data_IF_400434753662
#
_entry.id   IF_400434753662
#
_cell.length_a   1.000
_cell.length_b   1.000
_cell.length_c   1.000
_cell.angle_alpha   90.00
_cell.angle_beta   90.00
_cell.angle_gamma   90.00
#
_symmetry.space_group_name_H-M   'P 1'
#
loop_
_entity.id
_entity.type
_entity.pdbx_description
1 polymer ?
#
# COMPACT_ATOMS: atom_id res chain seq x y z
N UNK A 1 -6.59 -6.94 27.22
CA UNK A 1 -6.56 -5.77 27.00
C UNK A 1 -5.83 -5.38 25.86
N UNK A 2 -6.88 -4.88 24.87
CA UNK A 2 -5.89 -4.81 23.27
C UNK A 2 -5.30 -3.57 23.20
N UNK A 3 -4.13 -3.01 22.98
CA UNK A 3 -4.17 -1.71 22.69
C UNK A 3 -3.78 -1.31 21.40
N UNK A 4 -5.03 -0.56 21.07
CA UNK A 4 -5.63 -0.36 19.47
C UNK A 4 -4.80 0.75 18.63
N UNK A 5 -3.88 0.12 17.28
CA UNK A 5 -3.35 1.14 16.69
C UNK A 5 -3.62 2.73 16.21
N UNK A 6 -3.18 3.68 16.44
CA UNK A 6 -3.81 5.14 16.27
C UNK A 6 -4.39 5.33 16.95
N UNK A 7 -4.61 5.07 18.54
CA UNK A 7 -5.54 5.53 19.54
C UNK A 7 -4.92 5.99 20.84
N UNK A 8 -5.55 6.86 20.83
CA UNK A 8 -5.12 7.29 22.51
C UNK A 8 -6.01 6.90 23.80
N UNK A 9 -5.98 5.63 24.16
CA UNK A 9 -6.36 4.20 24.80
C UNK A 9 -7.27 4.90 26.03
N UNK A 10 -7.01 6.61 26.42
CA UNK A 10 -8.20 7.07 27.72
C UNK A 10 -9.11 7.48 26.93
N UNK A 11 -9.25 8.00 25.96
CA UNK A 11 -10.37 8.73 25.33
C UNK A 11 -10.92 8.43 24.67
N UNK A 12 -10.34 6.59 23.70
CA UNK A 12 -10.94 6.30 22.79
C UNK A 12 -12.40 5.94 22.86
N UNK A 13 -13.11 6.10 21.64
CA UNK A 13 -14.81 5.26 21.90
C UNK A 13 -14.00 3.89 21.85
N UNK A 14 -15.56 3.09 22.30
CA UNK A 14 -15.75 1.51 22.38
C UNK A 14 -15.47 0.72 20.61
N UNK A 15 -15.06 0.44 20.40
CA UNK A 15 -14.39 0.10 18.93
C UNK A 15 -15.78 -0.71 18.87
N UNK A 16 -15.99 -1.55 17.60
CA UNK A 16 -17.51 -1.68 16.81
C UNK A 16 -16.75 -3.11 17.11
N UNK A 17 -17.76 -4.14 17.90
CA UNK A 17 -17.99 -5.17 17.53
C UNK A 17 -18.00 -5.92 16.63
N UNK A 18 -17.37 -6.42 15.45
CA UNK A 18 -17.98 -6.97 14.10
C UNK A 18 -18.40 -8.76 14.61
N UNK A 19 -18.80 -9.52 14.26
CA UNK A 19 -19.22 -10.54 14.75
C UNK A 19 -19.92 -11.57 13.31
N UNK A 20 -19.82 -11.15 12.16
CA UNK A 20 -19.36 -11.50 10.76
C UNK A 20 -19.15 -10.68 9.49
N UNK A 21 -18.73 -11.41 8.24
CA UNK A 21 -18.42 -10.16 7.32
C UNK A 21 -18.45 -11.14 5.79
N UNK A 22 -18.99 -10.72 4.99
CA UNK A 22 -19.08 -11.17 3.60
C UNK A 22 -19.30 -9.80 2.67
N UNK A 23 -18.75 -10.00 1.34
CA UNK A 23 -18.92 -9.81 0.34
C UNK A 23 -18.33 -8.03 0.82
N UNK A 24 -19.50 -6.46 0.55
CA UNK A 24 -18.67 -5.61 0.87
C UNK A 24 -19.26 -4.75 2.36
N UNK A 25 -19.61 -5.89 3.42
CA UNK A 25 -20.39 -6.17 4.27
C UNK A 25 -19.79 -6.64 5.71
N UNK A 26 -19.56 -5.83 6.59
CA UNK A 26 -19.16 -6.07 8.04
C UNK A 26 -20.81 -6.14 8.73
N UNK A 27 -20.62 -7.04 9.88
CA UNK A 27 -21.95 -7.38 10.92
C UNK A 27 -21.66 -7.01 12.06
N UNK A 28 -22.00 -5.94 12.75
CA UNK A 28 -22.16 -6.39 14.31
C UNK A 28 -23.70 -6.47 14.52
N UNK A 29 -23.78 -6.43 16.08
CA UNK A 29 -25.20 -7.04 16.98
C UNK A 29 -26.16 -6.01 16.17
N UNK A 30 -26.47 -4.96 15.42
CA UNK A 30 -27.42 -4.19 15.72
C UNK A 30 -27.30 -3.16 14.07
N UNK A 31 -25.99 -3.76 13.51
CA UNK A 31 -25.86 -2.95 12.13
C UNK A 31 -25.61 -4.05 11.01
N UNK A 32 -25.84 -4.00 10.16
CA UNK A 32 -24.95 -3.70 8.91
C UNK A 32 -23.82 -2.86 8.26
N UNK A 33 -22.85 -3.12 8.00
CA UNK A 33 -22.23 -1.87 7.30
C UNK A 33 -21.58 -1.81 6.09
N UNK A 34 -21.72 -1.40 5.33
CA UNK A 34 -21.04 -1.13 4.09
C UNK A 34 -19.57 -0.46 4.41
N UNK A 35 -18.11 -1.69 4.69
CA UNK A 35 -16.48 -1.10 4.84
C UNK A 35 -16.83 -0.14 3.38
N UNK A 36 -16.03 1.00 3.66
CA UNK A 36 -16.00 2.28 2.69
C UNK A 36 -14.33 1.96 2.45
N UNK A 37 -14.11 1.39 3.11
CA UNK A 37 -12.14 1.30 3.19
C UNK A 37 -11.43 0.31 3.03
N UNK A 38 -12.01 -0.39 2.66
CA UNK A 38 -11.47 -1.95 2.54
C UNK A 38 -10.99 -2.56 4.10
N UNK A 39 -10.88 -2.61 5.01
CA UNK A 39 -10.39 -3.01 6.00
C UNK A 39 -8.73 -2.62 6.11
N UNK A 40 -8.53 -1.06 6.09
CA UNK A 40 -7.22 -0.59 5.77
C UNK A 40 -6.61 -0.93 4.16
N UNK A 41 -7.67 -0.81 3.10
CA UNK A 41 -7.36 -1.00 1.78
C UNK A 41 -6.94 -2.49 1.28
N UNK A 42 -7.12 -3.42 1.99
CA UNK A 42 -6.70 -4.77 1.76
C UNK A 42 -7.36 -5.55 1.07
N UNK A 43 -8.84 -5.57 1.07
CA UNK A 43 -10.26 -6.45 1.14
C UNK A 43 -10.73 -6.64 -0.28
N UNK A 44 -9.69 -6.42 -1.65
CA UNK A 44 -10.06 -6.00 -3.10
C UNK A 44 -11.23 -6.72 -3.42
N UNK A 45 -11.28 -8.11 -2.96
CA UNK A 45 -12.12 -8.98 -3.28
C UNK A 45 -13.54 -9.59 -2.34
N UNK A 46 -13.71 -8.59 -1.05
CA UNK A 46 -14.39 -8.40 -0.10
C UNK A 46 -13.96 -9.77 0.71
N UNK A 47 -15.19 -9.69 1.43
CA UNK A 47 -15.31 -10.44 3.10
C UNK A 47 -15.79 -11.79 2.26
N UNK A 48 -14.90 -13.07 2.95
CA UNK A 48 -15.61 -14.61 2.85
C UNK A 48 -15.19 -14.93 1.37
N UNK A 49 -14.57 -14.79 0.43
CA UNK A 49 -14.93 -15.17 -1.06
C UNK A 49 -14.46 -16.46 -1.17
N UNK A 50 -15.42 -17.60 -1.89
CA UNK A 50 -15.37 -18.70 -1.78
C UNK A 50 -14.10 -19.11 -1.85
N UNK A 51 -13.48 -19.03 -2.84
CA UNK A 51 -12.34 -19.47 -3.40
C UNK A 51 -11.33 -19.40 -2.75
N UNK A 52 -10.49 -18.17 -2.10
CA UNK A 52 -9.73 -17.36 -1.31
C UNK A 52 -9.93 -18.27 -0.33
N UNK A 53 -11.04 -18.29 0.51
CA UNK A 53 -11.15 -19.22 1.95
C UNK A 53 -10.97 -20.66 1.75
N UNK A 54 -11.20 -21.72 0.54
CA UNK A 54 -11.26 -22.69 0.44
C UNK A 54 -9.56 -22.44 -0.06
N UNK A 55 -8.59 -21.87 -0.48
CA UNK A 55 -7.28 -21.93 -0.83
C UNK A 55 -6.20 -22.50 0.36
N UNK A 56 -6.71 -20.84 1.45
CA UNK A 56 -6.59 -21.25 2.75
C UNK A 56 -6.48 -22.95 3.17
N UNK A 57 -7.78 -23.37 3.49
CA UNK A 57 -8.15 -24.62 4.44
C UNK A 57 -7.45 -25.49 3.35
N UNK A 58 -7.62 -25.57 2.12
CA UNK A 58 -6.85 -26.59 1.63
C UNK A 58 -5.27 -27.02 1.99
N UNK A 59 -4.33 -25.32 1.88
CA UNK A 59 -3.22 -25.55 2.26
C UNK A 59 -2.66 -25.76 3.54
N UNK A 60 -4.23 -25.52 4.37
CA UNK A 60 -4.21 -25.94 5.67
C UNK A 60 -4.44 -27.52 6.45
N UNK A 61 -4.67 -28.18 5.65
CA UNK A 61 -5.20 -29.72 5.53
C UNK A 61 -3.76 -30.04 5.15
N UNK A 62 -2.82 -29.60 4.38
CA UNK A 62 -1.37 -30.22 3.86
C UNK A 62 -0.54 -29.78 4.93
N UNK A 63 -0.23 -28.57 5.20
CA UNK A 63 0.72 -27.95 6.27
C UNK A 63 0.56 -26.43 6.04
N UNK A 64 0.75 -25.84 7.43
CA UNK A 64 0.74 -24.16 7.69
C UNK A 64 1.86 -23.54 7.47
N UNK A 65 3.28 -24.46 7.85
CA UNK A 65 4.42 -23.86 7.55
C UNK A 65 5.30 -24.33 7.44
N UNK A 66 6.73 -24.23 6.32
CA UNK A 66 7.95 -24.49 6.78
C UNK A 66 8.79 -23.29 6.66
N UNK A 67 9.82 -23.20 6.76
CA UNK A 67 10.91 -22.48 7.09
C UNK A 67 11.55 -22.43 5.20
N UNK A 68 12.36 -21.21 4.85
CA UNK A 68 12.86 -21.24 3.58
C UNK A 68 14.70 -21.76 3.60
N UNK A 69 14.70 -21.61 4.63
CA UNK A 69 16.03 -21.50 4.90
C UNK A 69 16.66 -23.23 4.85
N UNK A 70 16.94 -23.84 3.58
CA UNK A 70 17.32 -25.28 2.65
C UNK A 70 15.55 -26.07 2.45
N UNK A 71 15.05 -25.46 2.49
CA UNK A 71 13.35 -25.75 2.04
C UNK A 71 12.82 -24.90 1.61
N UNK A 72 11.61 -25.33 0.42
CA UNK A 72 11.07 -24.91 -0.62
C UNK A 72 9.46 -25.88 -0.03
N UNK A 73 8.45 -25.12 -1.32
CA UNK A 73 7.15 -25.79 -1.02
C UNK A 73 6.24 -25.01 -1.85
N UNK A 74 5.63 -25.91 -3.11
CA UNK A 74 4.79 -25.75 -3.93
C UNK A 74 4.38 -24.25 -3.67
N UNK A 75 3.59 -24.23 -2.82
CA UNK A 75 2.57 -22.90 -2.55
C UNK A 75 4.01 -21.09 -2.96
N UNK A 76 4.85 -20.68 -2.29
CA UNK A 76 5.73 -20.34 -2.35
C UNK A 76 6.74 -19.76 -3.89
N UNK A 77 6.59 -21.01 -4.42
CA UNK A 77 7.10 -21.69 -5.98
C UNK A 77 6.25 -21.15 -7.24
N UNK A 78 5.16 -21.44 -6.90
CA UNK A 78 3.81 -21.26 -8.02
C UNK A 78 3.99 -19.39 -7.68
N UNK A 79 3.81 -18.88 -6.75
CA UNK A 79 3.80 -17.77 -6.44
C UNK A 79 4.67 -16.78 -6.86
N UNK A 80 5.66 -17.43 -6.92
CA UNK A 80 6.75 -16.24 -7.32
C UNK A 80 6.73 -16.68 -8.80
N UNK A 81 6.79 -17.58 -9.58
CA UNK A 81 6.91 -17.51 -10.89
C UNK A 81 4.81 -16.93 -11.31
N UNK A 82 4.08 -16.79 -10.82
CA UNK A 82 2.59 -15.79 -11.06
C UNK A 82 3.25 -14.41 -11.13
N UNK A 83 3.83 -14.54 -9.94
CA UNK A 83 4.40 -12.80 -9.58
C UNK A 83 5.62 -12.18 -10.79
N UNK A 84 6.47 -13.03 -11.32
CA UNK A 84 7.05 -12.92 -12.66
C UNK A 84 5.96 -12.46 -14.05
N UNK A 85 5.50 -13.64 -13.94
CA UNK A 85 4.25 -13.58 -15.00
C UNK A 85 3.62 -12.25 -14.96
N UNK A 86 2.86 -11.86 -14.00
CA UNK A 86 2.37 -11.05 -14.02
C UNK A 86 2.65 -9.32 -13.84
N UNK A 87 3.98 -8.94 -12.57
CA UNK A 87 4.82 -8.09 -13.22
C UNK A 87 5.51 -7.16 -14.58
N UNK A 88 5.59 -6.45 -14.43
CA UNK A 88 6.13 -5.95 -15.70
C UNK A 88 7.62 -6.12 -15.56
N UNK A 89 8.11 -5.83 -16.70
CA UNK A 89 9.37 -5.23 -16.86
C UNK A 89 10.44 -7.31 -16.91
N UNK A 90 11.51 -6.70 -16.00
CA UNK A 90 12.37 -7.87 -15.47
C UNK A 90 12.38 -7.73 -13.66
N UNK A 91 10.88 -7.51 -12.97
CA UNK A 91 10.66 -7.77 -11.54
C UNK A 91 10.92 -8.90 -11.56
N UNK A 92 11.99 -9.99 -11.19
CA UNK A 92 11.79 -11.43 -11.24
C UNK A 92 12.10 -11.96 -9.86
N UNK A 93 12.68 -11.26 -9.20
CA UNK A 93 13.17 -12.08 -7.84
C UNK A 93 12.72 -11.57 -6.30
N UNK A 94 12.16 -12.53 -5.75
CA UNK A 94 10.70 -12.29 -5.14
C UNK A 94 11.43 -12.08 -3.38
N UNK A 95 11.37 -11.45 -2.56
CA UNK A 95 11.38 -11.90 -1.55
C UNK A 95 10.53 -11.81 -0.25
N UNK A 96 10.01 -12.54 0.10
CA UNK A 96 8.45 -12.91 0.86
C UNK A 96 8.96 -11.72 2.14
N UNK A 97 8.02 -11.30 3.06
CA UNK A 97 7.73 -11.15 4.36
C UNK A 97 6.58 -10.80 5.04
N UNK A 98 6.30 -10.88 6.23
CA UNK A 98 5.43 -10.78 6.63
C UNK A 98 4.14 -9.65 6.78
N UNK A 99 5.43 -8.45 6.41
CA UNK A 99 4.28 -7.29 6.54
C UNK A 99 5.09 -5.92 5.58
N UNK A 100 3.73 -5.17 5.31
CA UNK A 100 4.39 -4.06 4.08
C UNK A 100 5.52 -3.48 4.54
N UNK A 101 5.76 -2.91 5.70
CA UNK A 101 6.48 -2.25 7.00
C UNK A 101 8.15 -3.10 6.67
N UNK A 102 7.79 -4.47 6.93
CA UNK A 102 8.89 -5.15 6.67
C UNK A 102 9.63 -4.87 5.24
N UNK A 103 8.65 -5.67 4.42
CA UNK A 103 8.80 -5.34 2.54
C UNK A 103 9.82 -4.05 2.53
N UNK A 104 9.51 -2.88 3.37
CA UNK A 104 10.32 -1.83 2.39
C UNK A 104 11.24 -1.91 3.56
N UNK A 105 12.07 -2.21 4.74
CA UNK A 105 13.04 -2.37 5.52
C UNK A 105 14.02 -3.45 4.40
N UNK A 106 13.52 -4.39 3.53
CA UNK A 106 14.12 -5.28 3.47
C UNK A 106 14.60 -4.59 1.89
N UNK A 107 13.67 -3.97 1.09
CA UNK A 107 14.25 -2.97 -0.23
C UNK A 107 14.94 -1.89 0.13
N UNK A 108 14.60 -0.99 0.95
CA UNK A 108 16.16 0.06 1.73
C UNK A 108 17.40 -1.14 2.18
N UNK A 109 17.46 -2.05 2.69
CA UNK A 109 18.45 -2.93 2.83
C UNK A 109 19.37 -3.79 1.23
N UNK A 110 18.28 -3.43 1.00
CA UNK A 110 18.66 -4.60 -0.77
C UNK A 110 19.56 -3.18 -1.30
N UNK A 111 18.75 -2.37 -1.52
CA UNK A 111 19.50 -0.84 -2.00
C UNK A 111 20.69 -0.68 -1.31
N UNK A 112 20.98 -0.21 -0.14
CA UNK A 112 22.50 -0.04 0.47
C UNK A 112 23.39 -0.60 -0.02
N UNK A 113 22.79 -2.01 0.42
CA UNK A 113 24.04 -3.07 0.31
C UNK A 113 24.39 -3.12 -1.22
N UNK A 114 23.65 -3.55 -2.24
CA UNK A 114 23.41 -3.32 -3.76
C UNK A 114 24.66 -2.00 -3.45
N UNK A 115 24.92 -0.87 -3.32
CA UNK A 115 26.05 -0.06 -3.43
C UNK A 115 27.25 -0.59 -2.66
N UNK A 116 27.08 -1.16 -1.42
CA UNK A 116 27.75 -1.70 -0.49
C UNK A 116 29.17 -2.91 -1.31
N UNK A 117 28.48 -3.67 -1.92
CA UNK A 117 28.42 -4.85 -2.35
C UNK A 117 29.40 -4.75 -3.97
N UNK A 118 29.20 -3.23 -4.69
CA UNK A 118 30.18 -2.16 -5.40
C UNK A 118 31.33 -1.90 -5.12
N UNK A 119 31.55 -1.57 -3.99
CA UNK A 119 32.67 -1.01 -3.26
C UNK A 119 31.86 0.50 -3.32
N UNK A 120 30.90 0.89 -3.29
CA UNK A 120 29.89 2.34 -3.28
C UNK A 120 29.55 2.73 -2.03
N UNK A 121 30.19 4.18 -1.34
CA UNK A 121 29.79 4.73 -0.25
C UNK A 121 28.56 5.67 -0.82
N UNK A 122 27.30 4.85 -0.68
CA UNK A 122 25.93 5.96 -0.79
C UNK A 122 24.91 6.16 0.48
N UNK A 123 25.04 6.70 1.55
CA UNK A 123 24.13 6.49 2.69
C UNK A 123 23.13 7.37 2.65
N UNK A 124 22.46 7.73 1.57
CA UNK A 124 21.72 9.06 1.61
C UNK A 124 20.50 8.15 1.09
N UNK A 125 18.89 8.24 1.22
CA UNK A 125 17.61 7.80 0.73
C UNK A 125 17.19 9.28 0.64
N UNK A 126 16.81 9.32 -0.91
CA UNK A 126 15.50 9.93 -1.40
C UNK A 126 14.19 9.69 -0.92
N UNK A 127 13.60 10.26 -0.41
CA UNK A 127 12.15 10.51 -0.12
C UNK A 127 10.94 11.71 -0.24
N UNK A 128 10.07 11.21 -0.77
CA UNK A 128 8.82 12.32 -0.53
C UNK A 128 8.88 13.09 0.73
N UNK A 129 8.17 14.18 0.66
CA UNK A 129 7.30 14.85 1.92
C UNK A 129 5.91 14.37 1.96
N UNK A 130 5.50 14.12 3.27
CA UNK A 130 4.15 13.26 3.43
C UNK A 130 4.20 12.27 3.17
N UNK A 131 5.24 11.35 2.65
CA UNK A 131 5.38 9.81 2.76
C UNK A 131 5.24 8.93 4.08
N UNK A 132 4.34 8.08 3.79
CA UNK A 132 4.13 6.96 4.92
C UNK A 132 4.58 5.48 4.25
N UNK A 133 5.40 4.74 4.68
CA UNK A 133 6.29 3.55 4.72
C UNK A 133 6.03 2.22 5.53
N UNK A 134 5.29 2.84 6.19
CA UNK A 134 5.34 1.65 7.50
C UNK A 134 5.96 2.27 8.68
N UNK A 135 5.57 1.25 9.92
CA UNK A 135 5.89 1.85 11.08
C UNK A 135 6.50 0.90 11.85
N UNK A 136 8.09 0.58 10.94
CA UNK A 136 9.04 -0.23 11.34
C UNK A 136 10.29 1.09 11.75
N UNK A 137 11.57 1.01 12.16
CA UNK A 137 12.30 2.23 12.46
C UNK A 137 12.43 2.90 11.25
N UNK A 138 13.54 2.45 10.32
CA UNK A 138 13.74 2.86 8.93
C UNK A 138 12.66 2.95 7.81
N UNK A 139 11.76 2.22 7.91
CA UNK A 139 10.70 2.73 7.18
C UNK A 139 9.82 4.03 7.55
N UNK A 140 9.91 4.26 9.19
CA UNK A 140 9.63 5.72 9.98
C UNK A 140 10.74 6.43 9.14
N UNK A 141 11.65 6.50 9.53
CA UNK A 141 12.72 7.47 9.04
C UNK A 141 12.37 7.96 7.34
N UNK A 142 12.28 6.86 6.87
CA UNK A 142 11.70 7.29 5.13
C UNK A 142 10.71 7.86 5.14
N UNK A 143 9.35 7.79 5.87
CA UNK A 143 8.43 8.31 5.71
C UNK A 143 8.68 10.03 6.06
N UNK A 144 7.40 10.80 6.13
CA UNK A 144 7.84 11.87 6.62
C UNK A 144 6.03 12.26 7.42
N UNK A 145 6.23 11.86 8.79
CA UNK A 145 4.43 11.94 8.95
C UNK A 145 5.18 12.50 10.84
N UNK A 146 4.90 13.56 10.56
CA UNK A 146 5.10 14.61 11.99
C UNK A 146 3.96 14.05 13.07
N UNK A 147 2.55 13.77 12.66
CA UNK A 147 1.39 13.17 13.38
C UNK A 147 1.49 12.09 13.41
N UNK A 148 2.16 11.53 13.52
CA UNK A 148 2.13 10.14 14.12
C UNK A 148 3.61 9.30 14.46
N UNK A 149 4.52 9.76 13.57
CA UNK A 149 6.27 9.60 14.27
C UNK A 149 6.65 10.07 14.99
N UNK A 150 6.29 11.47 15.69
CA UNK A 150 6.81 12.46 16.00
C UNK A 150 7.77 12.00 17.35
N UNK A 151 7.60 11.05 18.15
CA UNK A 151 8.50 10.07 19.03
C UNK A 151 9.47 9.48 18.58
N UNK A 152 9.93 9.64 17.28
CA UNK A 152 10.57 8.53 16.60
C UNK A 152 11.41 9.23 15.92
N UNK A 153 11.48 10.89 15.81
CA UNK A 153 12.01 11.58 14.63
C UNK A 153 13.59 10.91 14.58
N UNK A 154 14.06 10.48 13.54
CA UNK A 154 15.84 10.52 13.22
C UNK A 154 15.46 10.50 12.02
N UNK A 155 15.50 11.72 11.22
CA UNK A 155 15.73 11.43 9.94
C UNK A 155 17.23 11.29 9.33
N UNK A 156 17.88 10.83 10.25
CA UNK A 156 19.65 10.89 9.62
C UNK A 156 19.83 10.03 8.30
N UNK A 157 20.58 10.57 7.51
CA UNK A 157 20.43 9.83 5.96
C UNK A 157 19.52 9.90 5.10
N UNK A 158 18.39 10.97 5.09
CA UNK A 158 17.44 10.76 4.36
C UNK A 158 17.42 12.53 4.00
N UNK A 159 16.92 12.42 2.73
CA UNK A 159 16.57 13.79 2.19
C UNK A 159 14.75 13.99 1.43
N UNK A 160 13.99 14.94 2.07
CA UNK A 160 12.89 14.77 1.90
C UNK A 160 12.46 16.01 0.86
N UNK A 161 11.94 15.99 -0.10
CA UNK A 161 11.14 16.73 -1.15
C UNK A 161 9.78 16.60 -1.83
N UNK A 162 8.88 17.98 -1.91
CA UNK A 162 7.69 18.02 -2.10
C UNK A 162 7.76 16.74 -3.81
N UNK A 163 6.32 16.36 -4.19
CA UNK A 163 6.19 15.80 -5.48
C UNK A 163 6.36 17.13 -6.48
N UNK A 164 7.48 17.95 -6.79
CA UNK A 164 7.82 18.75 -7.81
C UNK A 164 9.22 18.54 -8.66
N UNK A 165 9.01 18.57 -9.74
CA UNK A 165 9.97 18.33 -10.69
C UNK A 165 11.11 19.00 -10.61
N UNK A 166 11.41 20.60 -9.97
CA UNK A 166 12.24 21.17 -9.91
C UNK A 166 13.04 20.70 -8.81
N UNK A 167 12.40 20.60 -7.65
CA UNK A 167 13.08 20.18 -6.37
C UNK A 167 13.54 18.64 -6.48
N UNK A 168 13.31 17.56 -7.30
CA UNK A 168 13.43 16.45 -7.62
C UNK A 168 14.85 16.43 -8.45
N UNK A 169 14.81 17.88 -9.55
CA UNK A 169 16.30 17.92 -10.29
C UNK A 169 17.75 18.50 -9.06
N UNK A 170 17.37 19.49 -8.59
CA UNK A 170 17.85 20.14 -7.11
C UNK A 170 18.38 18.80 -6.33
N UNK A 171 17.51 18.22 -5.99
CA UNK A 171 17.84 16.56 -4.74
C UNK A 171 18.64 15.89 -5.90
N UNK A 172 18.92 15.60 -6.53
CA UNK A 172 20.00 14.98 -8.13
C UNK A 172 21.05 15.56 -8.02
N UNK A 173 21.09 17.19 -8.39
CA UNK A 173 22.28 18.09 -8.46
C UNK A 173 22.91 17.70 -7.22
N UNK A 174 22.48 17.92 -6.09
CA UNK A 174 23.21 18.19 -5.06
C UNK A 174 23.71 16.85 -4.40
N UNK A 175 23.35 15.89 -4.87
CA UNK A 175 23.05 14.47 -3.43
C UNK A 175 23.20 13.13 -4.33
N UNK A 176 23.62 13.23 -5.61
CA UNK A 176 23.36 11.88 -6.31
C UNK A 176 24.73 11.20 -6.17
N UNK A 177 25.65 11.38 -5.88
CA UNK A 177 26.47 11.04 -5.69
C UNK A 177 27.10 9.77 -4.38
N UNK A 178 25.79 10.02 -3.27
CA UNK A 178 25.68 9.68 -2.42
C UNK A 178 24.78 8.91 -1.99
N UNK A 179 23.58 9.52 -3.19
CA UNK A 179 22.24 8.67 -3.14
C UNK A 179 21.88 7.18 -3.15
N UNK A 180 21.88 6.31 -2.36
CA UNK A 180 21.60 5.14 -2.60
C UNK A 180 20.63 4.60 -3.56
N UNK A 181 19.38 5.44 -3.07
CA UNK A 181 17.85 5.10 -3.69
C UNK A 181 16.95 6.13 -3.60
N UNK A 182 15.92 6.30 -4.25
CA UNK A 182 14.99 6.88 -4.24
C UNK A 182 13.89 6.22 -4.03
N UNK A 183 12.94 6.54 -2.81
CA UNK A 183 11.57 5.32 -2.45
C UNK A 183 10.58 6.64 -2.85
N UNK A 184 9.27 5.70 -3.25
CA UNK A 184 8.08 6.95 -3.24
C UNK A 184 6.90 6.14 -3.51
N UNK A 185 5.71 6.53 -2.79
CA UNK A 185 4.73 5.93 -2.79
C UNK A 185 4.14 6.48 -4.11
N UNK A 186 3.85 5.56 -5.32
CA UNK A 186 3.90 6.12 -6.96
C UNK A 186 1.99 6.49 -7.28
N UNK A 187 2.46 7.58 -7.67
CA UNK A 187 1.17 8.34 -7.88
C UNK A 187 0.09 9.13 -6.44
N UNK A 188 -0.07 8.08 -5.53
CA UNK A 188 -1.17 8.11 -4.36
C UNK A 188 -0.34 8.22 -3.36
N UNK A 189 0.31 9.25 -2.58
CA UNK A 189 0.74 9.27 -1.07
C UNK A 189 -0.67 8.74 0.25
N UNK A 190 -0.69 7.59 0.31
CA UNK A 190 -2.12 7.12 1.18
C UNK A 190 -2.10 7.82 2.44
N UNK A 191 -1.47 7.41 3.61
CA UNK A 191 -1.61 7.34 4.81
C UNK A 191 -1.08 9.06 4.46
N UNK A 192 -0.39 9.69 3.77
CA UNK A 192 0.22 11.06 3.93
C UNK A 192 -0.89 12.14 3.93
N UNK A 193 -2.00 11.85 3.34
CA UNK A 193 -3.29 12.15 3.03
C UNK A 193 -4.01 12.44 1.98
N UNK A 194 -3.89 10.98 1.35
CA UNK A 194 -4.22 10.83 -0.05
C UNK A 194 -3.62 11.88 -1.43
N UNK A 195 -2.52 12.41 -1.03
CA UNK A 195 -2.50 12.89 -1.98
C UNK A 195 -1.80 12.41 -3.19
N UNK A 196 -2.42 13.23 -4.29
CA UNK A 196 -2.51 12.50 -5.50
C UNK A 196 -1.44 13.68 -6.82
N UNK A 197 -0.22 13.05 -7.65
CA UNK A 197 0.32 13.66 -8.49
C UNK A 197 0.99 13.10 -9.51
N UNK A 198 1.20 13.96 -10.45
CA UNK A 198 1.28 13.43 -12.30
C UNK A 198 2.24 12.18 -12.40
N UNK A 199 2.55 11.85 -13.05
CA UNK A 199 3.12 10.95 -13.39
C UNK A 199 4.30 11.29 -14.66
N UNK A 200 4.96 12.32 -15.08
CA UNK A 200 5.48 13.44 -14.96
C UNK A 200 6.72 13.38 -14.55
N UNK A 201 6.10 13.48 -12.85
CA UNK A 201 7.08 13.37 -11.78
C UNK A 201 7.95 12.03 -11.79
N UNK A 202 7.04 10.66 -11.88
CA UNK A 202 7.79 9.77 -11.90
C UNK A 202 8.77 9.63 -13.12
N UNK A 203 8.42 9.90 -13.92
CA UNK A 203 8.95 9.43 -15.39
C UNK A 203 10.34 10.25 -15.21
N UNK A 204 10.27 11.76 -14.94
CA UNK A 204 11.85 12.30 -14.81
C UNK A 204 12.67 11.38 -13.27
N UNK A 205 11.49 11.33 -12.45
CA UNK A 205 12.52 10.19 -11.74
C UNK A 205 13.31 9.09 -11.56
N UNK A 206 12.89 8.37 -13.00
CA UNK A 206 13.11 7.43 -13.61
C UNK A 206 14.24 8.06 -14.61
N UNK A 207 14.43 8.86 -15.47
CA UNK A 207 15.40 9.58 -16.12
C UNK A 207 16.58 9.78 -15.53
N UNK A 208 16.62 10.65 -14.35
CA UNK A 208 17.20 10.99 -13.32
C UNK A 208 18.08 9.75 -12.42
N UNK A 209 17.41 8.89 -12.12
CA UNK A 209 17.76 7.48 -11.54
C UNK A 209 18.50 6.49 -12.60
N UNK A 210 18.66 6.46 -13.54
CA UNK A 210 19.24 6.22 -14.51
C UNK A 210 20.24 6.75 -14.64
N UNK A 211 20.09 8.23 -14.60
CA UNK A 211 21.50 9.08 -15.28
C UNK A 211 22.61 8.89 -14.43
N UNK A 212 21.98 8.98 -13.03
CA UNK A 212 23.14 8.95 -11.93
C UNK A 212 23.09 7.48 -11.06
N UNK A 213 22.97 6.31 -12.02
CA UNK A 213 22.97 4.82 -10.87
C UNK A 213 21.90 5.11 -9.90
N UNK A 214 20.86 5.74 -9.67
CA UNK A 214 20.59 5.84 -8.11
C UNK A 214 19.20 4.98 -8.59
N UNK A 215 19.16 3.83 -7.02
CA UNK A 215 17.84 2.81 -7.53
C UNK A 215 16.44 3.47 -7.35
N UNK A 216 15.39 3.35 -8.21
CA UNK A 216 14.00 3.81 -8.13
C UNK A 216 13.20 2.57 -6.76
N UNK A 217 12.96 2.97 -5.84
CA UNK A 217 11.95 1.99 -5.31
C UNK A 217 10.58 2.07 -5.18
N UNK A 218 9.50 1.47 -5.45
CA UNK A 218 8.24 2.03 -5.82
C UNK A 218 7.73 1.35 -4.71
N UNK A 219 7.01 2.26 -4.03
CA UNK A 219 6.00 1.41 -2.56
C UNK A 219 4.96 1.53 -2.72
N UNK A 220 4.47 0.09 -3.89
CA UNK A 220 3.12 -0.23 -4.03
C UNK A 220 1.97 -1.09 -3.29
N UNK A 221 2.50 -0.99 -2.20
CA UNK A 221 2.01 -1.28 -0.91
C UNK A 221 0.10 -0.98 -0.41
N UNK A 222 0.13 0.08 -1.17
CA UNK A 222 -1.44 0.95 -0.93
C UNK A 222 -1.88 0.93 -2.17
N UNK A 223 -1.13 1.34 -3.47
CA UNK A 223 -1.19 1.27 -4.59
C UNK A 223 -1.20 0.44 -5.42
N UNK A 224 -0.45 -0.53 -5.56
CA UNK A 224 -0.47 -1.71 -6.12
C UNK A 224 -2.36 -2.32 -6.26
N UNK A 225 -2.14 -3.54 -7.00
CA UNK A 225 -3.45 -4.02 -7.46
C UNK A 225 -4.35 -3.30 -7.65
N UNK A 226 -4.16 -2.36 -8.71
CA UNK A 226 -5.25 -1.84 -9.34
C UNK A 226 -6.08 -0.45 -8.89
N UNK A 227 -5.51 0.14 -7.67
CA UNK A 227 -6.07 1.29 -6.49
C UNK A 227 -5.87 2.52 -7.38
N UNK A 228 -4.68 2.72 -7.90
CA UNK A 228 -4.86 4.21 -8.79
C UNK A 228 -5.21 4.34 -9.86
N UNK A 229 -6.06 3.11 -10.19
CA UNK A 229 -6.56 2.91 -11.71
C UNK A 229 -5.91 2.47 -12.71
N UNK A 230 -4.70 1.54 -12.08
CA UNK A 230 -3.64 1.02 -13.19
C UNK A 230 -3.51 -0.40 -12.57
N UNK A 231 -3.15 -1.14 -13.14
CA UNK A 231 -2.58 -2.63 -12.59
C UNK A 231 -1.85 -2.68 -11.06
N UNK A 232 -1.02 -1.87 -11.79
CA UNK A 232 0.30 -1.00 -10.75
C UNK A 232 0.99 -0.10 -11.85
N UNK A 233 1.55 1.13 -10.88
CA UNK A 233 2.00 2.25 -11.16
C UNK A 233 3.44 2.10 -11.95
N UNK A 234 3.97 0.43 -11.98
CA UNK A 234 5.26 -0.19 -12.11
C UNK A 234 4.70 0.17 -14.07
N UNK A 235 3.44 -0.76 -13.96
CA UNK A 235 3.05 -0.73 -15.43
C UNK A 235 3.31 0.62 -16.37
N UNK A 236 3.71 1.93 -15.69
CA UNK A 236 3.56 2.87 -16.43
C UNK A 236 5.19 3.62 -16.37
N UNK A 237 6.26 3.30 -15.50
CA UNK A 237 6.93 3.22 -15.29
C UNK A 237 8.06 2.56 -14.73
N UNK A 238 9.04 1.85 -14.94
CA UNK A 238 9.28 0.46 -14.68
C UNK A 238 10.57 0.77 -13.02
N UNK A 239 10.32 0.49 -11.55
CA UNK A 239 11.36 0.49 -11.16
C UNK A 239 12.68 -0.42 -10.63
N UNK A 240 13.40 -0.30 -10.05
CA UNK A 240 14.66 -1.14 -9.87
C UNK A 240 13.99 -2.30 -8.47
N UNK A 241 13.00 -1.82 -7.73
CA UNK A 241 12.72 -2.78 -6.86
C UNK A 241 11.12 -2.35 -6.76
N UNK A 242 10.21 -3.03 -6.41
CA UNK A 242 8.78 -3.15 -5.97
C UNK A 242 8.73 -3.33 -4.51
N UNK A 243 7.49 -3.12 -4.14
CA UNK A 243 7.05 -3.19 -2.97
C UNK A 243 5.54 -3.47 -3.07
N UNK A 244 5.19 -4.87 -2.62
CA UNK A 244 4.03 -5.36 -2.30
C UNK A 244 2.94 -5.81 -0.90
N UNK A 245 2.35 -5.49 -0.57
CA UNK A 245 1.70 -5.84 0.17
C UNK A 245 -0.18 -5.73 0.35
N UNK A 246 -0.58 -5.90 1.49
CA UNK A 246 -2.04 -5.13 1.55
C UNK A 246 -3.33 -6.55 0.67
N UNK A 247 -3.67 -5.78 -0.26
CA UNK A 247 -4.33 -6.44 -1.41
C UNK A 247 -3.56 -7.82 -1.69
N UNK A 248 -2.23 -7.51 -2.03
CA UNK A 248 -1.53 -9.06 -2.55
C UNK A 248 -2.43 -10.27 -1.85
N UNK A 249 -3.37 -10.10 -0.51
CA UNK A 249 -3.36 -11.90 0.08
C UNK A 249 -5.32 -11.21 0.16
N UNK A 250 -4.98 -10.22 -0.61
CA UNK A 250 -6.87 -10.03 -0.38
C UNK A 250 -7.41 -9.62 1.26
N UNK A 251 -6.56 -8.95 2.15
CA UNK A 251 -6.54 -9.48 3.51
C UNK A 251 -7.18 -10.58 4.35
N UNK A 252 -6.87 -11.40 3.88
CA UNK A 252 -6.66 -12.89 4.29
C UNK A 252 -5.73 -13.03 5.44
N UNK A 253 -4.54 -12.54 5.17
CA UNK A 253 -3.51 -12.81 6.01
C UNK A 253 -2.64 -12.08 5.84
N UNK A 254 -1.50 -11.65 7.16
CA UNK A 254 -0.29 -10.78 6.59
C UNK A 254 0.74 -11.44 5.97
N UNK A 255 1.29 -10.27 4.98
CA UNK A 255 2.26 -11.09 3.93
C UNK A 255 2.27 -9.62 2.89
N UNK A 256 4.05 -9.66 2.86
CA UNK A 256 4.35 -8.89 1.67
C UNK A 256 5.33 -9.48 1.29
N UNK A 257 5.95 -8.41 -0.14
CA UNK A 257 7.16 -9.22 -1.04
C UNK A 257 7.78 -7.60 -1.58
N UNK A 258 8.67 -8.38 -1.27
CA UNK A 258 9.76 -7.13 -2.57
C UNK A 258 10.16 -7.76 -3.64
N UNK A 259 10.36 -7.02 -4.40
CA UNK A 259 10.66 -7.68 -5.85
C UNK A 259 12.02 -6.72 -6.19
N UNK A 260 13.10 -7.63 -6.86
CA UNK A 260 13.75 -6.65 -7.17
C UNK A 260 14.08 -7.29 -8.82
N UNK A 261 14.82 -6.41 -9.32
CA UNK A 261 15.30 -6.65 -11.01
C UNK A 261 16.80 -7.31 -11.11
N UNK A 262 16.86 -7.72 -12.18
CA UNK A 262 18.02 -8.27 -12.20
C UNK A 262 19.26 -7.59 -12.02
N UNK A 263 19.24 -6.30 -12.24
CA UNK A 263 20.65 -5.41 -11.69
C UNK A 263 20.46 -5.64 -10.22
N UNK A 264 19.69 -5.70 -9.50
CA UNK A 264 20.00 -5.15 -8.12
C UNK A 264 20.56 -6.82 -7.84
N UNK A 265 19.54 -8.17 -8.44
CA UNK A 265 20.22 -9.43 -8.03
C UNK A 265 21.23 -9.98 -8.31
N UNK A 266 22.06 -9.21 -9.32
CA UNK A 266 22.91 -9.66 -9.61
C UNK A 266 24.32 -9.06 -8.61
N UNK A 267 24.26 -8.02 -7.93
CA UNK A 267 24.91 -7.55 -6.85
C UNK A 267 25.00 -8.51 -5.49
N UNK A 268 24.55 -9.29 -5.79
CA UNK A 268 23.92 -10.17 -4.51
C UNK A 268 24.75 -11.91 -5.00
N UNK A 269 24.76 -11.88 -6.08
CA UNK A 269 25.53 -13.41 -6.97
C UNK A 269 26.40 -13.35 -6.88
N UNK A 270 27.13 -13.83 -6.41
CA UNK A 270 28.28 -14.15 -6.29
C UNK A 270 29.22 -15.58 -5.11
N UNK A 271 30.15 -15.97 -5.27
CA UNK A 271 31.15 -17.20 -4.65
C UNK A 271 30.89 -16.83 -3.35
N UNK A 272 31.00 -15.28 -2.83
CA UNK A 272 31.26 -15.11 -2.05
C UNK A 272 30.22 -14.51 -0.68
N UNK A 273 30.18 -15.42 0.17
CA UNK A 273 28.97 -15.70 1.31
C UNK A 273 28.51 -14.43 1.93
N UNK A 274 29.67 -13.51 2.00
CA UNK A 274 29.64 -12.08 2.50
C UNK A 274 28.79 -11.01 2.02
N UNK A 275 28.31 -12.01 0.68
CA UNK A 275 27.47 -10.63 -0.55
C UNK A 275 26.09 -11.15 -0.17
N UNK A 276 25.72 -11.77 0.06
CA UNK A 276 24.42 -12.41 0.60
C UNK A 276 23.65 -11.48 1.09
N UNK A 277 22.23 -11.14 1.04
CA UNK A 277 21.22 -10.62 1.61
C UNK A 277 21.09 -11.44 3.14
N UNK A 278 21.71 -10.85 4.08
CA UNK A 278 21.62 -11.20 5.93
C UNK A 278 20.15 -11.29 6.21
N UNK A 279 19.00 -11.10 5.49
CA UNK A 279 17.50 -11.20 6.29
C UNK A 279 16.49 -12.04 6.05
N UNK A 280 16.06 -12.67 7.03
CA UNK A 280 14.83 -13.75 6.68
C UNK A 280 14.08 -13.90 7.91
N UNK A 281 12.86 -13.56 8.10
CA UNK A 281 11.70 -13.60 9.06
C UNK A 281 11.64 -14.64 8.86
N UNK A 282 10.92 -15.65 10.27
CA UNK A 282 10.85 -16.63 10.18
C UNK A 282 9.59 -17.36 9.71
N UNK A 283 8.60 -16.65 9.26
CA UNK A 283 7.12 -16.76 8.40
C UNK A 283 7.39 -15.97 7.09
N UNK A 284 8.60 -15.81 6.56
CA UNK A 284 8.44 -15.47 4.98
C UNK A 284 7.85 -16.47 3.94
N UNK A 285 7.43 -16.12 3.12
CA UNK A 285 6.88 -17.08 2.14
C UNK A 285 5.74 -18.20 2.79
N UNK A 286 5.42 -18.13 3.55
CA UNK A 286 4.24 -18.54 4.46
C UNK A 286 3.07 -19.13 3.51
N UNK A 287 3.03 -20.68 3.48
CA UNK A 287 2.26 -21.35 2.65
C UNK A 287 1.03 -21.06 2.47
N UNK A 288 0.18 -20.88 3.68
CA UNK A 288 -1.15 -20.35 3.58
C UNK A 288 -1.42 -18.66 3.09
N UNK A 289 -0.25 -18.15 2.99
CA UNK A 289 -0.38 -16.55 2.40
C UNK A 289 0.24 -16.81 0.95
N UNK A 290 0.99 -17.67 0.52
CA UNK A 290 1.20 -18.02 -0.69
C UNK A 290 -0.13 -18.30 -1.47
N UNK A 291 -0.28 -19.10 -1.07
CA UNK A 291 -1.39 -19.70 -1.50
C UNK A 291 -3.26 -18.98 -1.95
N UNK A 292 -3.22 -17.83 -0.69
CA UNK A 292 -4.58 -17.24 -1.03
C UNK A 292 -3.67 -15.92 -1.97
N UNK A 293 -2.45 -15.58 -1.84
CA UNK A 293 -1.98 -14.77 -3.15
C UNK A 293 -2.58 -14.67 -4.29
N UNK A 294 -1.83 -15.89 -4.39
CA UNK A 294 -1.96 -16.93 -5.91
C UNK A 294 -3.26 -16.80 -6.64
N UNK A 295 -4.17 -17.74 -5.69
CA UNK A 295 -5.50 -17.38 -5.98
C UNK A 295 -6.57 -16.23 -6.05
N UNK A 296 -5.91 -15.24 -5.57
CA UNK A 296 -5.80 -13.45 -5.38
C UNK A 296 -5.85 -13.07 -6.63
N UNK A 297 -4.18 -13.05 -7.41
CA UNK A 297 -4.00 -13.04 -8.13
C UNK A 297 -5.06 -13.47 -9.39
N UNK A 298 -5.44 -14.90 -9.48
CA UNK A 298 -5.88 -15.46 -10.62
C UNK A 298 -6.80 -14.70 -10.51
N UNK A 299 -8.48 -14.21 -9.83
CA UNK A 299 -9.23 -14.07 -9.77
C UNK A 299 -9.00 -12.70 -10.35
N UNK A 300 -8.42 -11.73 -9.64
CA UNK A 300 -8.44 -10.29 -10.48
C UNK A 300 -8.06 -10.41 -12.39
N UNK A 301 -7.20 -11.24 -12.52
CA UNK A 301 -6.98 -11.65 -13.78
C UNK A 301 -8.37 -11.87 -14.32
N UNK A 302 -8.83 -12.84 -13.99
CA UNK A 302 -9.97 -13.91 -14.46
C UNK A 302 -11.62 -12.98 -14.38
N UNK A 303 -11.26 -12.13 -13.40
CA UNK A 303 -12.70 -11.56 -13.22
C UNK A 303 -12.56 -9.88 -13.72
N UNK A 304 -11.63 -9.41 -14.32
CA UNK A 304 -11.12 -8.23 -15.09
C UNK A 304 -11.72 -7.16 -14.27
N UNK A 305 -10.86 -7.16 -13.24
CA UNK A 305 -10.78 -6.36 -11.78
C UNK A 305 -10.89 -4.77 -12.68
N UNK A 306 -9.75 -4.19 -13.41
CA UNK A 306 -9.13 -2.96 -14.02
C UNK A 306 -10.52 -2.71 -14.90
N UNK A 307 -11.54 -3.23 -15.61
CA UNK A 307 -12.93 -3.02 -15.59
C UNK A 307 -13.59 -2.30 -14.23
N UNK A 308 -13.97 -3.14 -13.44
CA UNK A 308 -14.81 -3.19 -12.65
C UNK A 308 -13.76 -1.61 -11.69
N UNK A 309 -12.58 -1.10 -12.00
CA UNK A 309 -12.34 -0.81 -11.06
C UNK A 309 -12.23 0.75 -11.81
N UNK A 310 -12.41 0.83 -12.54
CA UNK A 310 -12.38 1.73 -14.16
C UNK A 310 -13.78 2.29 -14.00
N UNK A 311 -14.96 1.82 -13.48
CA UNK A 311 -16.48 1.63 -13.74
C UNK A 311 -16.31 2.39 -11.87
N UNK A 312 -15.41 1.78 -10.96
CA UNK A 312 -15.88 2.51 -9.70
C UNK A 312 -15.71 3.92 -9.41
N UNK A 313 -14.56 4.71 -10.25
CA UNK A 313 -13.52 5.88 -10.73
C UNK A 313 -14.86 6.40 -11.95
N UNK A 314 -15.29 6.14 -12.67
CA UNK A 314 -16.55 6.59 -13.15
C UNK A 314 -17.55 6.81 -12.50
N UNK A 315 -18.69 6.29 -11.66
CA UNK A 315 -19.23 6.35 -10.61
C UNK A 315 -19.19 7.81 -9.55
N UNK A 316 -17.13 7.40 -9.30
CA UNK A 316 -16.88 8.18 -8.28
C UNK A 316 -17.00 9.90 -8.48
N UNK A 317 -16.37 9.80 -9.99
CA UNK A 317 -16.39 11.24 -10.95
C UNK A 317 -17.83 12.06 -10.58
N UNK A 318 -18.88 11.08 -11.39
CA UNK A 318 -19.96 11.63 -11.96
C UNK A 318 -20.84 11.95 -9.90
N UNK A 319 -20.36 11.19 -9.06
CA UNK A 319 -21.33 11.65 -7.58
C UNK A 319 -20.39 12.69 -7.04
N UNK A 320 -18.80 12.99 -6.77
CA UNK A 320 -18.36 14.07 -6.03
C UNK A 320 -17.33 14.85 -6.48
N UNK A 321 -16.75 14.51 -7.71
CA UNK A 321 -16.26 15.65 -8.49
C UNK A 321 -16.79 17.18 -8.08
N UNK A 322 -17.72 17.03 -8.43
CA UNK A 322 -18.47 18.50 -8.33
C UNK A 322 -19.19 19.04 -6.81
N UNK A 323 -18.68 17.74 -6.01
CA UNK A 323 -19.12 18.65 -4.41
C UNK A 323 -18.49 19.01 -3.91
N UNK A 324 -19.10 20.51 -3.33
CA UNK A 324 -18.73 21.22 -2.90
C UNK A 324 -18.90 22.10 -1.29
N UNK A 325 -18.76 22.33 -0.13
CA UNK A 325 -18.83 23.25 0.49
C UNK A 325 -17.91 23.58 1.41
N UNK A 326 -18.10 25.06 1.96
CA UNK A 326 -17.19 25.54 2.24
C UNK A 326 -16.43 25.18 3.30
N UNK A 327 -16.66 23.90 4.15
CA UNK A 327 -15.52 23.68 4.92
C UNK A 327 -14.63 22.76 4.10
N UNK A 328 -15.18 22.32 2.74
CA UNK A 328 -14.10 21.22 2.06
C UNK A 328 -13.10 22.22 1.62
N UNK A 329 -11.85 21.82 1.40
CA UNK A 329 -10.76 22.00 0.92
C UNK A 329 -10.46 22.05 -0.70
N UNK A 330 -10.56 20.62 -0.72
CA UNK A 330 -10.13 19.80 -1.69
C UNK A 330 -11.23 18.12 -2.16
N UNK A 331 -11.71 17.73 -3.06
CA UNK A 331 -12.37 16.53 -3.70
C UNK A 331 -10.85 16.04 -4.26
N UNK A 332 -10.65 14.96 -3.79
CA UNK A 332 -10.06 14.22 -5.21
C UNK A 332 -9.84 12.30 -5.38
N UNK A 333 -9.91 12.24 -6.67
CA UNK A 333 -10.23 10.81 -6.88
C UNK A 333 -9.29 10.28 -7.95
N UNK A 334 -8.88 8.94 -7.99
CA UNK A 334 -8.28 8.50 -8.36
C UNK A 334 -8.22 6.50 -8.46
N UNK A 335 -8.79 5.79 -9.60
CA UNK A 335 -9.26 4.92 -9.86
C UNK A 335 -10.02 4.31 -8.18
N UNK A 336 -9.87 3.69 -7.60
CA UNK A 336 -10.52 3.16 -6.52
C UNK A 336 -10.75 4.05 -5.14
N UNK A 337 -9.79 5.04 -5.32
CA UNK A 337 -9.89 5.91 -3.95
C UNK A 337 -10.41 7.53 -4.44
N UNK A 338 -11.16 8.13 -3.06
CA UNK A 338 -12.44 9.02 -3.43
C UNK A 338 -11.50 9.68 -2.12
N UNK A 339 -10.83 10.93 -1.98
CA UNK A 339 -10.82 11.83 -0.74
C UNK A 339 -10.96 13.24 -0.48
N UNK A 340 -12.37 13.40 0.45
CA UNK A 340 -12.40 15.07 0.40
C UNK A 340 -11.80 15.45 1.87
N UNK A 341 -11.00 16.47 1.39
CA UNK A 341 -10.16 17.16 2.42
C UNK A 341 -10.89 18.68 2.87
N UNK A 342 -11.13 18.54 3.99
CA UNK A 342 -12.00 19.76 4.90
C UNK A 342 -10.32 20.43 5.61
N UNK A 343 -11.03 21.57 5.34
CA UNK A 343 -9.68 22.80 5.72
C UNK A 343 -9.55 22.63 7.74
N UNK A 344 -10.45 22.70 8.19
CA UNK A 344 -10.42 22.05 9.95
C UNK A 344 -10.75 20.54 10.21
N UNK A 345 -9.58 20.13 11.12
CA UNK A 345 -10.22 18.09 11.36
C UNK A 345 -11.09 18.39 12.65
N UNK A 346 -11.73 19.56 12.68
CA UNK A 346 -13.09 19.71 14.05
C UNK A 346 -14.15 18.93 12.93
N UNK A 347 -14.17 19.41 11.51
CA UNK A 347 -15.41 19.28 10.85
C UNK A 347 -15.76 18.37 10.79
N UNK A 348 -14.92 17.15 10.75
CA UNK A 348 -15.21 15.48 11.02
C UNK A 348 -15.05 14.83 11.86
N UNK A 349 -15.16 16.02 13.42
CA UNK A 349 -15.46 14.68 14.63
C UNK A 349 -16.82 14.42 14.33
N UNK A 350 -16.74 13.22 14.75
CA UNK A 350 -18.46 12.46 15.07
C UNK A 350 -18.59 11.95 13.36
N UNK A 351 -18.03 11.84 12.69
CA UNK A 351 -18.23 11.47 11.26
C UNK A 351 -18.41 10.14 11.31
N UNK A 352 -17.29 9.10 11.75
CA UNK A 352 -16.93 8.10 11.58
C UNK A 352 -18.92 7.65 12.59
N UNK A 353 -19.10 8.19 13.83
CA UNK A 353 -20.51 7.45 14.79
C UNK A 353 -21.68 7.90 13.46
N UNK A 354 -21.61 9.45 12.73
CA UNK A 354 -23.09 9.08 11.79
C UNK A 354 -23.03 8.05 10.81
N UNK A 355 -21.83 7.70 10.10
CA UNK A 355 -21.39 7.02 9.36
C UNK A 355 -22.12 5.25 9.63
N UNK A 356 -21.52 5.34 10.81
CA UNK A 356 -22.28 4.03 11.02
C UNK A 356 -23.71 3.93 11.52
N UNK A 357 -24.37 4.75 12.33
CA UNK A 357 -25.93 4.98 11.96
C UNK A 357 -26.47 4.62 10.36
N UNK A 358 -25.92 5.48 9.93
CA UNK A 358 -26.58 5.52 8.37
C UNK A 358 -26.00 4.01 7.47
N UNK A 359 -25.39 3.14 8.43
CA UNK A 359 -24.97 1.76 7.90
C UNK A 359 -23.66 1.50 6.68
N UNK A 360 -22.65 2.74 6.99
CA UNK A 360 -21.40 2.88 6.09
C UNK A 360 -20.46 2.81 7.63
N UNK A 361 -19.38 2.07 7.55
CA UNK A 361 -18.15 1.73 7.96
C UNK A 361 -17.15 2.79 7.24
N UNK A 362 -16.87 3.96 8.10
CA UNK A 362 -15.59 5.16 7.66
C UNK A 362 -14.72 5.24 8.61
N UNK A 363 -13.61 5.61 8.62
CA UNK A 363 -12.49 6.12 9.38
C UNK A 363 -12.20 7.38 9.32
N UNK A 364 -12.25 8.05 9.19
CA UNK A 364 -11.78 9.81 8.80
C UNK A 364 -10.40 9.74 9.45
N UNK A 365 -9.61 10.55 9.41
CA UNK A 365 -8.54 10.50 9.59
C UNK A 365 -7.76 12.13 9.24
N UNK A 366 -7.12 12.66 10.47
CA UNK A 366 -6.90 14.04 10.90
C UNK A 366 -8.11 15.51 9.57
N UNK A 367 -7.63 15.60 8.47
CA UNK A 367 -8.50 16.50 7.85
C UNK A 367 -9.14 15.60 6.44
N UNK A 368 -8.79 13.93 6.52
CA UNK A 368 -9.27 13.40 5.66
C UNK A 368 -10.51 12.06 5.52
N UNK A 369 -11.91 12.84 4.87
CA UNK A 369 -12.98 12.05 4.89
C UNK A 369 -12.74 10.65 3.11
N UNK A 370 -12.29 9.54 3.69
CA UNK A 370 -12.33 8.96 2.43
C UNK A 370 -12.99 7.36 2.32
N UNK A 371 -12.90 7.46 0.90
CA UNK A 371 -13.32 5.51 0.76
C UNK A 371 -12.21 5.09 -0.32
N UNK A 372 -11.96 3.96 -0.10
CA UNK A 372 -11.21 2.78 -0.98
C UNK A 372 -11.91 1.81 -0.90
N UNK A 373 -13.06 1.40 -1.47
CA UNK A 373 -13.75 0.43 -1.60
C UNK A 373 -13.18 -1.30 -1.89
N UNK A 374 -13.93 -2.52 -1.38
CA UNK A 374 -13.40 -3.52 -2.38
C UNK A 374 -14.03 -3.63 -3.97
N UNK A 375 -13.18 -4.17 -4.48
CA UNK A 375 -13.94 -3.84 -6.04
C UNK A 375 -14.99 -4.69 -6.47
N UNK A 376 -15.61 -5.58 -5.60
CA UNK A 376 -16.99 -6.10 -5.75
C UNK A 376 -17.97 -5.13 -5.48
N UNK A 377 -18.03 -3.96 -5.13
CA UNK A 377 -19.51 -2.85 -4.69
C UNK A 377 -20.20 -2.73 -5.57
N UNK A 378 -20.87 -2.91 -5.65
CA UNK A 378 -22.46 -2.11 -6.22
C UNK A 378 -22.41 -0.82 -6.48
N UNK A 379 -22.83 -0.49 -7.60
CA UNK A 379 -23.42 1.02 -7.83
C UNK A 379 -23.94 1.15 -6.63
N UNK A 380 -25.31 0.77 -5.94
CA UNK A 380 -26.03 1.29 -5.44
C UNK A 380 -25.50 1.43 -3.97
N UNK A 381 -24.48 0.52 -3.20
CA UNK A 381 -23.73 0.47 -2.16
C UNK A 381 -22.60 1.41 -2.39
N UNK A 382 -22.08 1.81 -3.52
CA UNK A 382 -21.07 3.01 -3.59
C UNK A 382 -21.85 4.70 -3.40
N UNK A 383 -22.71 4.19 -4.19
CA UNK A 383 -23.46 5.60 -4.23
C UNK A 383 -23.96 6.00 -2.74
N UNK A 384 -24.48 4.66 -2.27
CA UNK A 384 -24.94 5.06 -0.42
C UNK A 384 -23.42 5.29 0.31
N UNK A 385 -22.71 4.90 -0.32
CA UNK A 385 -21.28 5.52 0.83
C UNK A 385 -21.07 7.63 0.49
N UNK A 386 -21.70 7.59 -0.54
CA UNK A 386 -21.19 9.01 -1.25
C UNK A 386 -22.18 9.80 -0.82
N UNK A 387 -23.54 9.18 -0.72
CA UNK A 387 -24.71 10.22 -0.14
C UNK A 387 -24.02 10.08 0.93
N UNK A 388 -24.01 9.40 1.99
CA UNK A 388 -23.62 9.25 3.36
C UNK A 388 -22.28 10.50 4.24
N UNK A 389 -21.36 10.68 2.87
CA UNK A 389 -20.08 11.62 3.04
C UNK A 389 -21.02 13.03 2.52
N UNK A 390 -21.79 13.20 1.54
CA UNK A 390 -22.02 14.10 1.33
C UNK A 390 -23.28 14.92 2.34
N UNK A 391 -24.07 14.08 2.94
CA UNK A 391 -25.35 14.40 3.73
C UNK A 391 -24.50 14.97 5.26
N UNK A 392 -23.60 14.26 5.53
CA UNK A 392 -22.79 14.68 6.53
C UNK A 392 -22.20 16.80 6.54
N UNK A 393 -21.94 17.24 5.79
CA UNK A 393 -22.04 18.23 5.16
C UNK A 393 -23.20 19.23 5.16
N UNK A 394 -24.26 18.55 5.22
CA UNK A 394 -25.86 18.91 5.01
C UNK A 394 -26.48 19.20 6.32
N UNK A 395 -26.11 18.39 7.17
CA UNK A 395 -26.71 18.18 8.18
C UNK A 395 -25.86 19.24 9.70
N UNK A 396 -24.95 19.76 9.65
CA UNK A 396 -24.25 20.74 10.03
C UNK A 396 -23.96 21.89 9.71
#
# INVERSE_FOLDING_TARGET
MIWYPYEQMKTMKAPYKILDAEGVHLYTKDQKLIDSISSWWCMIHGYKHPELTEAIKEQADRFCHVMLGGLTHEPVEKLSAKLQEFLPGDLDYCFFSDSGSVAVEVSLKMALQYNTNQGRKRPLVLALEHAYHGDTFKAMEVGDDEDYHFAFDKKEGVVHIPTEIPALEEAFEQYHDRLNCFIVEPLLQGAGGMRMYDISFLKRARELCDQYDVLLIFDEVATGFGRTGNRFVADLVLPDILVLGKALTGGYIGHAVTVANHKVFDAFYSDDDRLALMHGPTFMGNPLACAVALKGIEIFEREDYMSKIRHIEQVSRGEMEAFTDPRIKEVRIMGGCVCVEVHDSRDLEGFQQFAYEQGVFSRPFLNYMYSMVPYVISDEELIKIFDVMKEWFREK
#
